data_IF_831415182471
#
_entry.id   IF_831415182471
#
_cell.length_a   1.000
_cell.length_b   1.000
_cell.length_c   1.000
_cell.angle_alpha   90.00
_cell.angle_beta   90.00
_cell.angle_gamma   90.00
#
_symmetry.space_group_name_H-M   'P 1'
#
loop_
_entity.id
_entity.type
_entity.pdbx_description
1 polymer ?
#
# COMPACT_ATOMS: atom_id res chain seq x y z
N UNK A 1 -1.49 -8.89 7.44
CA UNK A 1 -0.89 -7.78 8.00
C UNK A 1 -2.55 -7.64 8.69
N UNK A 2 -2.87 -6.77 9.67
CA UNK A 2 -4.09 -6.43 10.52
C UNK A 2 -3.91 -5.11 10.73
N UNK A 3 -5.42 -4.20 11.25
CA UNK A 3 -6.00 -3.50 11.79
C UNK A 3 -6.47 -3.60 13.18
N UNK A 4 -5.81 -3.20 14.20
CA UNK A 4 -6.60 -4.10 15.60
C UNK A 4 -7.13 -2.58 16.49
N UNK A 5 -8.24 -2.93 17.24
CA UNK A 5 -8.63 -1.70 18.47
C UNK A 5 -8.31 -1.83 19.61
N UNK A 6 -7.70 -1.31 20.03
CA UNK A 6 -7.11 -1.44 22.00
C UNK A 6 -8.82 -0.47 22.44
N UNK A 7 -8.83 -1.57 23.54
CA UNK A 7 -10.03 -1.10 24.09
C UNK A 7 -10.05 0.15 25.17
N UNK A 8 -11.10 0.91 24.66
CA UNK A 8 -11.34 1.92 25.18
C UNK A 8 -10.80 2.92 26.63
N UNK A 9 -10.51 1.71 27.95
CA UNK A 9 -9.91 2.05 29.60
C UNK A 9 -8.21 2.05 29.24
N UNK A 10 -7.43 1.16 28.20
CA UNK A 10 -6.31 1.64 28.11
C UNK A 10 -5.84 2.42 27.33
N UNK A 11 -6.66 3.25 25.85
CA UNK A 11 -7.18 4.23 25.60
C UNK A 11 -6.99 5.87 26.15
N UNK A 12 -7.75 5.77 27.04
CA UNK A 12 -7.96 6.58 28.20
C UNK A 12 -7.20 6.72 29.26
N UNK A 13 -6.31 5.69 29.26
CA UNK A 13 -5.38 5.33 30.55
C UNK A 13 -3.86 6.38 30.32
N UNK A 14 -3.26 6.47 31.44
CA UNK A 14 -1.81 7.70 31.28
C UNK A 14 -0.66 6.67 30.57
N UNK A 15 -0.81 5.45 30.08
CA UNK A 15 -0.12 4.87 29.19
C UNK A 15 -0.68 4.71 27.89
N UNK A 16 0.28 5.11 26.62
CA UNK A 16 -0.74 5.23 25.52
C UNK A 16 -0.16 3.79 24.84
N UNK A 17 -1.09 3.23 24.04
CA UNK A 17 -1.34 1.87 23.46
C UNK A 17 0.13 2.04 22.38
N UNK A 18 0.59 0.82 21.90
CA UNK A 18 1.45 0.38 20.82
C UNK A 18 0.61 1.29 19.86
N UNK A 19 1.22 1.58 18.78
CA UNK A 19 0.68 2.44 17.26
C UNK A 19 0.24 1.01 16.43
N UNK A 20 1.60 0.34 16.99
CA UNK A 20 1.80 -1.49 15.59
C UNK A 20 2.21 -2.43 16.75
N UNK A 21 2.05 -3.83 16.34
CA UNK A 21 2.51 -4.83 17.12
C UNK A 21 3.34 -5.74 15.80
N UNK A 22 4.32 -5.99 15.81
CA UNK A 22 4.88 -6.64 14.92
C UNK A 22 5.22 -8.14 15.38
N UNK A 23 5.33 -9.42 15.12
CA UNK A 23 5.67 -10.47 14.95
C UNK A 23 6.11 -11.16 14.05
N UNK A 24 7.51 -11.17 14.17
CA UNK A 24 8.20 -12.01 13.11
C UNK A 24 9.06 -13.81 14.66
N UNK A 25 8.30 -14.58 13.87
CA UNK A 25 8.41 -15.63 14.63
C UNK A 25 7.91 -17.02 13.53
N UNK A 26 8.91 -17.51 13.60
CA UNK A 26 8.53 -19.74 12.84
C UNK A 26 7.33 -19.96 13.64
N UNK A 27 6.15 -20.23 12.85
CA UNK A 27 5.37 -20.88 13.72
C UNK A 27 4.71 -21.93 12.64
N UNK A 28 4.73 -23.00 13.31
CA UNK A 28 4.84 -24.77 12.20
C UNK A 28 5.25 -25.13 11.17
N UNK A 29 6.59 -24.54 11.40
CA UNK A 29 8.20 -24.91 10.03
C UNK A 29 7.04 -23.59 8.61
N UNK A 30 6.29 -22.26 9.24
CA UNK A 30 6.36 -21.10 8.66
C UNK A 30 6.79 -20.18 9.25
N UNK A 31 7.46 -19.29 8.41
CA UNK A 31 7.51 -18.04 9.12
C UNK A 31 6.77 -17.09 8.63
N UNK A 32 6.47 -16.61 10.57
CA UNK A 32 5.08 -15.70 10.28
C UNK A 32 5.72 -14.61 10.93
N UNK A 33 5.60 -13.32 9.47
CA UNK A 33 5.78 -12.23 9.39
C UNK A 33 4.20 -11.38 9.29
N UNK A 34 3.96 -11.08 11.15
CA UNK A 34 2.45 -10.65 11.12
C UNK A 34 2.29 -9.02 11.73
N UNK A 35 2.17 -7.87 10.52
CA UNK A 35 1.80 -6.68 11.68
C UNK A 35 0.67 -6.40 11.19
N UNK A 36 0.42 -5.67 12.88
CA UNK A 36 -0.97 -5.01 12.62
C UNK A 36 -0.70 -3.40 13.48
N UNK A 37 -1.97 -2.78 12.62
CA UNK A 37 -1.72 -1.40 13.43
C UNK A 37 -2.51 -1.23 14.23
N UNK A 38 -2.50 -0.68 15.16
CA UNK A 38 -3.65 0.03 15.95
C UNK A 38 -4.35 1.04 15.38
N UNK A 39 -6.03 0.97 15.43
CA UNK A 39 -6.86 1.82 14.70
C UNK A 39 -6.79 3.05 14.22
N UNK A 40 -6.51 3.93 15.18
CA UNK A 40 -6.15 5.48 15.20
C UNK A 40 -4.48 5.37 14.74
N UNK A 41 -3.82 4.75 14.38
CA UNK A 41 -2.85 4.79 13.89
C UNK A 41 -2.94 4.90 12.38
N UNK A 42 -3.76 3.43 12.08
CA UNK A 42 -4.25 3.47 10.36
C UNK A 42 -4.82 4.76 10.21
N UNK A 43 -5.84 5.22 10.96
CA UNK A 43 -6.56 6.62 10.50
C UNK A 43 -6.16 7.70 10.18
N UNK A 44 -4.83 7.93 11.02
CA UNK A 44 -3.70 8.85 10.72
C UNK A 44 -3.02 8.59 9.97
N UNK A 45 -2.61 7.59 9.24
CA UNK A 45 -1.72 7.30 8.26
C UNK A 45 -2.63 7.33 6.88
N UNK A 46 -3.85 7.24 6.58
CA UNK A 46 -4.38 7.12 5.88
C UNK A 46 -4.88 8.53 5.67
N UNK A 47 -5.30 9.58 6.81
CA UNK A 47 -5.30 10.85 6.39
C UNK A 47 -3.77 11.71 6.17
N UNK A 48 -3.41 11.21 6.10
CA UNK A 48 -1.49 11.79 5.99
C UNK A 48 -1.43 10.86 4.28
N UNK A 49 -2.38 10.45 3.78
CA UNK A 49 -2.20 9.69 2.26
C UNK A 49 -0.92 8.94 2.39
N UNK A 50 -0.67 7.95 3.24
CA UNK A 50 -0.09 6.56 3.49
C UNK A 50 -0.51 5.37 2.46
N UNK A 51 -0.05 5.33 1.12
CA UNK A 51 -0.37 4.56 0.33
C UNK A 51 -0.46 2.72 0.84
N UNK A 52 0.66 2.51 1.90
CA UNK A 52 0.57 1.20 2.63
C UNK A 52 -0.45 1.10 3.31
N UNK A 53 -1.10 2.02 4.07
CA UNK A 53 -1.88 1.97 4.67
C UNK A 53 -3.66 1.81 4.34
N UNK A 54 -3.00 2.41 2.83
CA UNK A 54 -4.80 2.58 1.93
C UNK A 54 -4.83 1.41 1.41
N UNK A 55 -3.73 0.28 0.78
CA UNK A 55 -4.18 -0.81 0.47
C UNK A 55 -3.47 -2.17 1.39
N UNK A 56 -3.15 -1.91 2.64
CA UNK A 56 -4.16 -2.51 3.36
C UNK A 56 -5.70 -2.74 3.75
N UNK A 57 -6.13 -1.48 3.67
CA UNK A 57 -7.46 -1.40 4.25
C UNK A 57 -8.22 -1.78 2.81
N UNK A 58 -7.98 -1.12 1.33
CA UNK A 58 -8.13 -2.01 0.31
C UNK A 58 -8.02 -3.50 -0.27
N UNK A 59 -7.45 -4.30 0.62
CA UNK A 59 -6.65 -5.54 0.45
C UNK A 59 -7.87 -6.43 -0.36
N UNK A 60 -8.19 -6.76 -1.13
CA UNK A 60 -9.26 -8.05 -1.51
C UNK A 60 -9.23 -9.31 -0.63
N UNK A 61 -7.75 -9.28 -0.08
CA UNK A 61 -7.90 -10.47 0.53
C UNK A 61 -7.88 -10.30 1.81
N UNK A 62 -8.91 -10.87 2.33
CA UNK A 62 -9.56 -10.25 3.86
C UNK A 62 -9.57 -11.93 4.74
N UNK A 63 -9.16 -12.03 5.91
CA UNK A 63 -8.99 -13.06 6.41
C UNK A 63 -10.59 -12.88 7.30
N UNK A 64 -10.61 -12.57 7.81
CA UNK A 64 -11.65 -11.84 8.50
C UNK A 64 -13.17 -10.68 7.90
N UNK A 65 -14.16 -11.10 7.87
CA UNK A 65 -15.22 -10.13 7.53
C UNK A 65 -16.16 -9.85 8.40
N UNK A 66 -15.68 -8.62 8.97
CA UNK A 66 -16.46 -8.30 9.95
C UNK A 66 -17.22 -6.93 9.82
N UNK A 67 -18.28 -6.56 10.46
CA UNK A 67 -18.91 -4.99 10.27
C UNK A 67 -18.34 -3.59 10.70
N UNK A 68 -17.34 -3.77 10.95
CA UNK A 68 -15.98 -2.60 11.44
C UNK A 68 -14.90 -2.43 10.08
N UNK A 69 -14.70 -3.57 9.69
CA UNK A 69 -14.38 -3.55 8.45
C UNK A 69 -15.01 -3.15 7.33
N UNK A 70 -16.32 -3.45 7.08
CA UNK A 70 -17.15 -2.77 6.22
C UNK A 70 -17.20 -1.17 6.07
N UNK A 71 -17.59 -1.04 7.50
CA UNK A 71 -17.89 0.34 7.48
C UNK A 71 -16.16 1.07 7.31
N UNK A 72 -15.20 0.61 7.72
CA UNK A 72 -13.96 1.33 7.69
C UNK A 72 -13.71 1.47 6.47
N UNK A 73 -14.34 0.09 5.04
CA UNK A 73 -14.25 0.41 4.06
C UNK A 73 -14.88 1.37 3.03
N UNK A 74 -16.15 1.77 3.65
CA UNK A 74 -17.09 2.60 3.06
C UNK A 74 -16.54 4.48 3.43
N UNK A 75 -15.82 4.46 4.49
CA UNK A 75 -15.55 5.85 4.90
C UNK A 75 -14.47 6.02 4.57
N UNK A 76 -13.11 4.67 4.24
CA UNK A 76 -11.79 5.05 2.94
C UNK A 76 -12.28 5.53 1.92
N UNK A 77 -13.16 5.93 1.22
CA UNK A 77 -13.31 6.07 -0.40
C UNK A 77 -13.77 7.55 -0.73
N UNK A 78 -14.15 8.27 0.69
CA UNK A 78 -14.32 9.67 1.05
C UNK A 78 -12.80 10.25 1.60
N UNK A 79 -11.93 9.87 2.18
CA UNK A 79 -10.57 9.68 2.20
C UNK A 79 -9.35 9.97 1.08
N UNK A 80 -9.95 9.32 0.14
CA UNK A 80 -8.80 9.02 -1.89
C UNK A 80 -8.70 10.54 -1.79
N UNK A 81 -7.56 10.86 -1.98
CA UNK A 81 -6.79 12.31 -2.59
C UNK A 81 -5.71 12.46 -3.33
N UNK A 82 -5.28 13.39 -4.12
CA UNK A 82 -3.96 13.72 -4.38
C UNK A 82 -3.11 13.75 -3.69
N UNK A 83 -3.15 14.07 -2.19
CA UNK A 83 -1.79 13.46 -1.38
C UNK A 83 -1.57 12.09 -1.02
N UNK A 84 -2.12 10.84 -1.46
CA UNK A 84 -1.43 9.66 -1.84
C UNK A 84 0.07 9.68 -3.27
N UNK A 85 -0.24 10.47 -4.10
CA UNK A 85 0.98 10.54 -5.12
C UNK A 85 2.37 10.99 -4.04
N UNK A 86 2.58 11.51 -3.07
CA UNK A 86 3.62 11.94 -2.55
C UNK A 86 3.95 10.51 -1.61
N UNK A 87 3.34 9.81 -1.18
CA UNK A 87 3.72 8.13 -0.93
C UNK A 87 4.26 7.66 -2.28
N UNK A 88 2.90 7.29 -3.12
CA UNK A 88 3.68 6.42 -4.43
C UNK A 88 5.12 7.18 -5.08
N UNK A 89 5.28 8.70 -5.36
CA UNK A 89 6.21 9.10 -5.83
C UNK A 89 7.77 8.64 -5.01
N UNK A 90 7.17 9.41 -3.25
CA UNK A 90 8.95 8.25 -2.74
C UNK A 90 9.10 7.32 -2.52
N UNK A 91 8.35 6.76 -2.59
CA UNK A 91 8.29 5.01 -2.35
C UNK A 91 8.99 4.53 -3.85
N UNK A 92 8.70 4.95 -5.00
CA UNK A 92 9.45 4.72 -6.29
C UNK A 92 10.08 5.07 -6.57
N UNK A 93 10.77 6.41 -6.28
CA UNK A 93 12.40 6.98 -5.74
C UNK A 93 12.89 5.90 -5.15
N UNK A 94 12.62 6.14 -3.64
CA UNK A 94 13.42 5.36 -2.95
C UNK A 94 13.80 3.75 -3.59
N UNK A 95 12.94 3.18 -4.23
CA UNK A 95 13.19 1.91 -4.74
C UNK A 95 13.65 1.30 -5.72
N UNK A 96 14.15 2.93 -6.16
CA UNK A 96 14.77 2.45 -7.68
C UNK A 96 16.32 3.05 -7.07
N UNK A 97 16.44 4.07 -6.18
CA UNK A 97 17.83 3.69 -5.49
C UNK A 97 18.27 2.87 -4.76
N UNK A 98 17.39 1.73 -4.10
CA UNK A 98 17.60 0.71 -3.33
C UNK A 98 18.21 -0.31 -5.01
N UNK A 99 17.73 -0.25 -5.75
CA UNK A 99 18.16 -1.13 -6.41
C UNK A 99 18.78 -1.54 -7.62
N UNK A 100 19.12 0.07 -7.88
CA UNK A 100 20.59 0.20 -8.52
C UNK A 100 21.63 0.30 -7.10
N UNK A 101 21.90 0.27 -5.90
CA UNK A 101 22.64 0.57 -4.94
C UNK A 101 22.81 -1.30 -5.11
N UNK A 102 21.79 -1.78 -5.08
CA UNK A 102 22.02 -3.16 -4.62
C UNK A 102 22.97 -3.91 -5.37
N UNK A 103 22.71 -3.74 -7.18
CA UNK A 103 23.74 -3.92 -8.29
C UNK A 103 23.56 -4.99 -8.58
N UNK A 104 22.72 -5.68 -7.79
CA UNK A 104 22.63 -7.64 -7.99
C UNK A 104 20.73 -7.87 -8.68
N UNK A 105 20.47 -6.79 -9.56
CA UNK A 105 18.79 -6.76 -10.17
C UNK A 105 17.94 -7.81 -9.77
N UNK A 106 17.41 -7.68 -8.36
CA UNK A 106 16.89 -8.67 -7.68
C UNK A 106 15.77 -8.50 -8.47
N UNK A 107 14.69 -9.34 -9.20
CA UNK A 107 13.37 -9.71 -9.53
C UNK A 107 12.21 -9.25 -8.86
N UNK A 108 12.43 -9.84 -7.77
CA UNK A 108 11.22 -9.16 -6.73
C UNK A 108 11.11 -7.77 -6.48
N UNK A 109 12.29 -6.71 -5.81
CA UNK A 109 12.35 -5.71 -6.07
C UNK A 109 12.01 -4.89 -7.18
N UNK A 110 12.49 -5.39 -8.59
CA UNK A 110 11.90 -4.46 -9.75
C UNK A 110 10.74 -4.89 -9.77
N UNK A 111 9.67 -6.06 -9.47
CA UNK A 111 8.63 -5.88 -9.46
C UNK A 111 7.87 -4.72 -8.32
N UNK A 112 8.07 -4.74 -7.35
CA UNK A 112 7.68 -3.76 -6.23
C UNK A 112 7.82 -2.24 -6.63
N UNK A 113 9.27 -1.85 -7.48
CA UNK A 113 8.96 -0.85 -8.13
C UNK A 113 8.01 -0.42 -8.78
N UNK A 114 7.55 -1.42 -10.05
CA UNK A 114 6.79 -1.39 -11.05
C UNK A 114 5.34 -1.10 -10.37
N UNK A 115 4.94 -2.08 -9.35
CA UNK A 115 3.73 -2.45 -8.52
C UNK A 115 3.34 -0.94 -7.82
N UNK A 116 4.48 -0.42 -7.15
CA UNK A 116 3.99 0.87 -6.82
C UNK A 116 3.55 2.09 -7.03
N UNK A 117 4.54 2.39 -8.82
CA UNK A 117 4.22 3.39 -9.78
C UNK A 117 2.95 3.08 -10.46
N UNK A 118 2.89 2.03 -11.09
CA UNK A 118 1.38 1.42 -11.58
C UNK A 118 0.06 2.04 -10.29
N UNK A 119 0.03 1.10 -9.12
CA UNK A 119 -1.18 1.21 -8.02
C UNK A 119 -1.37 3.14 -8.13
N UNK A 120 -0.19 3.54 -7.80
CA UNK A 120 -0.36 5.12 -7.71
C UNK A 120 -0.76 6.18 -8.99
N UNK A 121 -0.79 5.44 -10.21
CA UNK A 121 -0.91 6.31 -11.32
C UNK A 121 -2.27 5.45 -11.60
N UNK A 122 -2.81 4.51 -11.20
CA UNK A 122 -4.15 3.80 -11.47
C UNK A 122 -5.17 4.26 -10.33
N UNK A 123 -4.67 4.78 -9.12
CA UNK A 123 -5.48 5.57 -7.97
C UNK A 123 -5.75 7.23 -8.58
N UNK A 124 -4.37 7.65 -8.86
CA UNK A 124 -4.98 8.58 -9.31
C UNK A 124 -5.54 9.04 -10.40
N UNK A 125 -5.94 8.49 -11.66
CA UNK A 125 -6.63 8.25 -12.46
C UNK A 125 -8.24 7.58 -12.53
N UNK A 126 -8.50 6.83 -11.26
CA UNK A 126 -9.43 6.15 -11.38
C UNK A 126 -10.47 6.03 -9.86
N UNK A 127 -9.60 6.82 -9.08
CA UNK A 127 -10.22 6.77 -7.51
C UNK A 127 -10.32 5.26 -6.99
N UNK A 128 -9.81 4.18 -7.88
CA UNK A 128 -9.37 2.92 -7.17
C UNK A 128 -8.33 2.65 -6.82
N UNK A 129 -8.19 1.17 -5.74
CA UNK A 129 -6.59 0.66 -5.49
C UNK A 129 -6.68 -0.26 -6.17
N UNK A 130 -6.08 -0.67 -6.81
CA UNK A 130 -5.45 -1.67 -7.59
C UNK A 130 -3.85 -2.14 -7.25
N UNK A 131 -3.46 -3.27 -6.82
CA UNK A 131 -2.37 -3.31 -5.96
C UNK A 131 -1.96 -4.76 -6.87
N UNK A 132 -2.06 -5.11 -7.98
CA UNK A 132 -1.86 -6.33 -8.67
C UNK A 132 -1.50 -5.59 -10.19
N UNK A 133 0.01 -5.91 -10.38
CA UNK A 133 0.51 -5.38 -11.31
C UNK A 133 0.28 -5.66 -12.51
N UNK A 134 -0.26 -7.04 -12.62
CA UNK A 134 -0.57 -7.74 -14.06
C UNK A 134 -1.61 -6.18 -14.53
N UNK A 135 -2.49 -6.37 -13.46
CA UNK A 135 -3.71 -5.44 -14.14
C UNK A 135 -3.69 -4.21 -14.32
N UNK A 136 -3.18 -3.39 -13.03
CA UNK A 136 -2.26 -2.00 -13.49
C UNK A 136 -1.58 -1.75 -14.75
N UNK A 137 -0.51 -3.08 -14.96
CA UNK A 137 1.17 -2.60 -16.03
C UNK A 137 0.29 -2.87 -17.41
N UNK A 138 -0.95 -3.72 -17.98
CA UNK A 138 -1.40 -3.96 -19.06
C UNK A 138 -2.33 -2.65 -19.44
N UNK A 139 -3.07 -2.02 -18.22
CA UNK A 139 -3.87 -0.47 -18.22
C UNK A 139 -2.82 0.59 -18.61
N UNK A 140 -2.07 0.64 -18.09
CA UNK A 140 -1.10 2.09 -18.23
C UNK A 140 -0.62 1.75 -19.39
N UNK A 141 0.03 0.58 -20.24
CA UNK A 141 1.15 0.69 -21.01
C UNK A 141 2.55 0.06 -20.72
N UNK A 142 2.79 -1.17 -19.96
CA UNK A 142 3.71 -1.92 -19.77
C UNK A 142 3.52 -3.11 -19.60
N UNK A 143 2.41 -3.72 -20.58
CA UNK A 143 2.23 -5.38 -20.60
C UNK A 143 3.06 -5.72 -20.55
N UNK A 144 4.74 -5.30 -20.58
CA UNK A 144 5.88 -6.21 -21.02
C UNK A 144 6.36 -6.53 -19.33
N UNK A 145 5.71 -6.02 -18.49
CA UNK A 145 5.55 -6.18 -17.30
C UNK A 145 5.27 -7.80 -16.54
N UNK A 146 4.43 -8.37 -17.62
CA UNK A 146 3.64 -10.12 -17.47
C UNK A 146 5.01 -11.10 -18.13
N UNK A 147 6.08 -10.43 -18.78
CA UNK A 147 7.02 -11.21 -18.72
C UNK A 147 7.97 -11.26 -17.43
N UNK A 148 8.07 -10.34 -17.05
CA UNK A 148 8.95 -10.35 -15.58
C UNK A 148 8.07 -11.07 -14.88
N UNK A 149 6.64 -11.05 -14.36
CA UNK A 149 6.18 -11.88 -13.17
C UNK A 149 6.21 -13.56 -13.99
N UNK A 150 5.98 -13.46 -15.05
CA UNK A 150 6.73 -15.28 -15.41
C UNK A 150 7.61 -15.76 -15.25
N UNK A 151 8.66 -14.42 -14.97
CA UNK A 151 10.10 -14.95 -14.75
C UNK A 151 10.09 -15.42 -13.44
N UNK A 152 9.42 -14.60 -12.79
CA UNK A 152 9.49 -14.38 -10.97
C UNK A 152 8.60 -15.80 -10.58
N UNK A 153 7.14 -16.35 -11.26
CA UNK A 153 6.76 -17.23 -11.01
C UNK A 153 8.06 -18.81 -11.51
N UNK A 154 8.58 -18.33 -12.69
CA UNK A 154 9.38 -19.70 -13.31
C UNK A 154 10.32 -20.01 -12.24
N UNK A 155 10.73 -19.13 -11.27
CA UNK A 155 11.72 -19.15 -10.92
C UNK A 155 11.71 -19.07 -9.49
N UNK A 156 11.25 -20.72 -8.84
CA UNK A 156 11.51 -20.83 -7.30
C UNK A 156 12.74 -20.74 -6.43
N UNK A 157 13.90 -19.95 -7.03
CA UNK A 157 15.32 -20.01 -6.73
C UNK A 157 16.50 -19.73 -6.93
N UNK A 158 16.12 -18.56 -8.29
CA UNK A 158 16.71 -17.52 -8.62
C UNK A 158 16.32 -15.99 -8.99
N UNK A 159 16.73 -15.53 -7.96
CA UNK A 159 16.14 -14.19 -7.28
C UNK A 159 16.73 -12.61 -8.21
N UNK A 160 17.55 -13.19 -9.66
CA UNK A 160 17.82 -11.90 -10.50
C UNK A 160 18.09 -12.01 -11.42
N UNK A 161 17.98 -10.96 -12.30
CA UNK A 161 17.76 -11.07 -13.42
C UNK A 161 19.13 -10.58 -14.15
N UNK A 162 19.35 -11.01 -15.53
CA UNK A 162 20.65 -10.61 -16.12
C UNK A 162 20.88 -9.27 -16.43
N UNK A 163 21.79 -8.08 -16.17
CA UNK A 163 22.00 -6.85 -17.15
C UNK A 163 21.73 -6.32 -18.01
N UNK A 164 20.93 -7.11 -19.35
CA UNK A 164 20.33 -6.75 -20.30
C UNK A 164 19.16 -6.47 -20.29
N UNK A 165 18.40 -7.51 -19.46
CA UNK A 165 16.84 -7.94 -19.32
C UNK A 165 16.72 -6.71 -17.88
N UNK A 166 17.77 -6.54 -16.94
CA UNK A 166 16.99 -5.41 -16.22
C UNK A 166 17.10 -4.31 -16.80
N UNK A 167 18.28 -3.83 -17.59
CA UNK A 167 18.54 -3.27 -18.10
C UNK A 167 16.82 -2.29 -19.05
N UNK A 168 16.56 -2.98 -19.66
CA UNK A 168 15.05 -2.77 -20.39
C UNK A 168 14.22 -2.43 -19.45
N UNK A 169 14.15 -2.68 -18.34
CA UNK A 169 12.90 -2.30 -16.98
C UNK A 169 13.58 -1.11 -16.62
N UNK A 170 14.52 -0.94 -16.50
CA UNK A 170 15.46 0.38 -16.03
C UNK A 170 14.94 1.75 -16.72
N UNK A 171 14.87 1.42 -18.33
CA UNK A 171 14.85 2.54 -18.84
C UNK A 171 13.31 2.60 -19.20
N UNK A 172 12.50 1.90 -18.47
CA UNK A 172 11.16 2.56 -18.46
C UNK A 172 10.86 3.24 -17.41
N UNK A 173 11.91 3.61 -16.13
CA UNK A 173 11.67 4.25 -14.69
C UNK A 173 10.86 5.72 -15.27
N UNK A 174 11.43 6.64 -16.61
CA UNK A 174 11.39 7.98 -16.60
C UNK A 174 10.16 7.58 -17.02
N UNK A 175 9.63 6.93 -17.71
CA UNK A 175 8.40 6.99 -18.41
C UNK A 175 7.38 6.53 -16.78
N UNK A 176 7.41 5.69 -16.23
CA UNK A 176 7.01 5.49 -15.02
C UNK A 176 6.44 6.65 -14.27
N UNK A 177 7.43 7.58 -14.06
CA UNK A 177 7.61 8.42 -13.23
C UNK A 177 7.19 9.96 -14.09
N UNK A 178 7.05 10.17 -15.03
CA UNK A 178 6.36 10.97 -16.19
C UNK A 178 4.90 10.82 -15.86
N UNK A 179 4.04 9.43 -16.01
CA UNK A 179 3.15 9.22 -16.04
C UNK A 179 2.23 9.27 -14.73
N UNK A 180 3.30 9.08 -13.41
CA UNK A 180 3.10 9.36 -12.31
C UNK A 180 2.69 11.03 -11.70
N UNK A 181 3.34 11.92 -12.38
CA UNK A 181 3.55 13.08 -12.16
C UNK A 181 2.16 13.89 -13.25
N UNK A 182 2.08 13.38 -14.33
CA UNK A 182 0.66 13.15 -15.45
C UNK A 182 -0.34 12.99 -14.59
N UNK A 183 -0.56 11.86 -14.06
CA UNK A 183 -1.84 11.44 -13.24
C UNK A 183 -2.06 12.13 -11.96
N UNK A 184 -1.69 12.50 -11.35
CA UNK A 184 -1.30 13.74 -10.14
C UNK A 184 -2.10 14.90 -10.85
N UNK A 185 -1.58 15.81 -12.01
CA UNK A 185 -2.06 16.62 -12.65
C UNK A 185 -3.29 16.38 -12.90
N UNK A 186 -4.16 15.53 -13.50
CA UNK A 186 -5.12 14.61 -13.89
C UNK A 186 -6.28 14.58 -13.18
N UNK A 187 -5.77 14.18 -11.87
CA UNK A 187 -6.84 13.56 -10.72
C UNK A 187 -7.72 14.47 -10.41
N UNK A 188 -8.69 13.03 -10.83
CA UNK A 188 -10.16 13.61 -10.26
C UNK A 188 -10.58 13.51 -8.89
N UNK A 189 -9.41 13.45 -8.30
CA UNK A 189 -9.60 13.01 -6.93
C UNK A 189 -8.93 14.41 -6.05
N UNK A 190 -9.84 14.56 -5.11
CA UNK A 190 -9.76 16.30 -4.42
C UNK A 190 -8.18 16.32 -3.90
N UNK A 191 -7.48 17.45 -3.42
CA UNK A 191 -6.43 17.64 -3.27
C UNK A 191 -5.74 17.50 -2.15
N UNK A 192 -6.50 17.37 -0.59
CA UNK A 192 -7.03 17.10 0.67
C UNK A 192 -8.11 15.93 0.57
N UNK A 193 -7.76 15.01 1.83
CA UNK A 193 -8.93 14.49 2.39
C UNK A 193 -9.61 15.42 2.90
N UNK A 194 -11.66 15.01 3.10
CA UNK A 194 -11.81 15.76 4.59
C UNK A 194 -11.28 15.63 5.68
N UNK A 195 -11.42 16.51 6.73
CA UNK A 195 -11.31 16.74 8.01
C UNK A 195 -11.34 15.46 8.81
N UNK A 196 -10.65 15.34 9.83
CA UNK A 196 -10.63 14.26 10.71
C UNK A 196 -11.93 13.80 11.18
N UNK A 197 -13.23 14.86 11.26
CA UNK A 197 -14.48 14.42 12.24
C UNK A 197 -15.27 13.05 11.70
N UNK A 198 -15.68 12.48 10.68
CA UNK A 198 -15.99 11.60 10.02
C UNK A 198 -15.38 10.16 10.70
N UNK A 199 -14.01 10.24 10.64
CA UNK A 199 -12.96 9.32 11.01
C UNK A 199 -12.97 9.10 12.45
N UNK A 200 -12.79 10.22 12.96
CA UNK A 200 -12.67 10.97 14.65
C UNK A 200 -13.99 9.92 15.33
N UNK A 201 -15.37 10.22 14.98
CA UNK A 201 -16.69 10.23 15.04
C UNK A 201 -16.93 8.44 15.60
N UNK A 202 -16.02 7.63 13.80
CA UNK A 202 -16.37 6.45 13.49
C UNK A 202 -15.62 5.91 14.87
N UNK A 203 -14.53 6.32 14.97
CA UNK A 203 -13.40 5.45 16.24
C UNK A 203 -13.93 6.06 17.24
N UNK A 204 -14.54 6.64 17.47
CA UNK A 204 -15.05 6.92 18.68
C UNK A 204 -15.96 5.96 19.83
N UNK A 205 -17.17 5.86 17.84
CA UNK A 205 -18.69 5.04 17.79
C UNK A 205 -17.72 3.31 18.14
N UNK A 206 -16.75 3.24 17.22
CA UNK A 206 -16.21 1.87 17.62
C UNK A 206 -15.79 1.53 19.36
N UNK A 207 -14.84 2.24 19.42
CA UNK A 207 -14.38 2.01 20.77
C UNK A 207 -15.87 2.08 21.74
N UNK A 208 -16.78 2.82 21.56
CA UNK A 208 -17.85 2.96 23.10
C UNK A 208 -18.09 1.88 22.78
N UNK A 209 -19.02 1.02 21.31
CA UNK A 209 -19.49 -0.40 21.39
C UNK A 209 -18.26 -1.43 21.94
N UNK A 210 -16.86 -1.44 21.87
CA UNK A 210 -16.02 -2.53 22.31
C UNK A 210 -16.00 -2.46 24.12
N UNK A 211 -16.49 -1.24 24.82
CA UNK A 211 -16.50 -1.01 25.72
C UNK A 211 -17.79 -1.65 26.89
N UNK A 212 -18.93 -1.76 25.96
CA UNK A 212 -20.36 -2.46 26.47
C UNK A 212 -20.27 -4.07 26.12
#
# INVERSE_FOLDING_TARGET
KGIHAVALPEVVGLSRPLPAINIEKNWRDCLCDFTSNEVEQALRLLLKGNGNMLERIFSPFQLFDTPELKQLQELKTQYLSRRFCHHYRGFFQKKCDEYITAGNFPIKPMLYIYRVALTGIHLLLTGEVIGDVNITAAEHGFAEIGELVQIYAATSEKNCLDEKTSGRFVERWPLLQEKLDQAFEKSPLPELPPGEDTCSEWLIALRLKMAN
#
